data_IF_511185839848
#
_entry.id   IF_511185839848
#
_cell.length_a   1.000
_cell.length_b   1.000
_cell.length_c   1.000
_cell.angle_alpha   90.00
_cell.angle_beta   90.00
_cell.angle_gamma   90.00
#
_symmetry.space_group_name_H-M   'P 1'
#
loop_
_entity.id
_entity.type
_entity.pdbx_description
1 polymer ?
#
# COMPACT_ATOMS: atom_id res chain seq x y z
N UNK A 1 4.43 -19.10 -4.19
CA UNK A 1 4.48 -18.85 -3.44
C UNK A 1 5.62 -18.83 -2.25
N UNK A 2 5.85 -20.29 -1.87
CA UNK A 2 7.05 -20.59 -0.56
C UNK A 2 8.07 -19.99 -1.31
N UNK A 3 8.51 -19.77 -2.73
CA UNK A 3 9.77 -18.78 -2.61
C UNK A 3 9.95 -17.86 -2.69
N UNK A 4 9.01 -17.09 -3.83
CA UNK A 4 8.62 -15.42 -3.48
C UNK A 4 8.38 -14.67 -2.40
N UNK A 5 7.60 -15.45 -1.36
CA UNK A 5 7.56 -15.18 0.04
C UNK A 5 9.06 -15.28 0.86
N UNK A 6 9.66 -16.08 0.25
CA UNK A 6 11.21 -15.95 0.96
C UNK A 6 12.17 -14.72 0.22
N UNK A 7 12.53 -14.59 -1.13
CA UNK A 7 12.75 -13.08 -1.80
C UNK A 7 11.97 -12.03 -0.77
N UNK A 8 10.94 -11.84 -0.73
CA UNK A 8 10.48 -10.66 0.03
C UNK A 8 10.75 -10.56 1.30
N UNK A 9 10.95 -11.68 1.98
CA UNK A 9 11.45 -11.89 3.38
C UNK A 9 12.83 -10.98 3.38
N UNK A 10 13.74 -11.49 2.78
CA UNK A 10 15.03 -11.31 2.16
C UNK A 10 15.23 -10.00 1.96
N UNK A 11 14.38 -9.64 1.24
CA UNK A 11 14.32 -7.61 0.55
C UNK A 11 14.20 -7.13 2.01
N UNK A 12 12.71 -7.46 2.88
CA UNK A 12 12.72 -6.55 3.68
C UNK A 12 13.84 -7.06 4.63
N UNK A 13 14.37 -7.86 4.96
CA UNK A 13 15.49 -8.04 6.02
C UNK A 13 16.88 -7.19 5.44
N UNK A 14 17.23 -6.63 3.95
CA UNK A 14 18.31 -5.98 3.67
C UNK A 14 17.58 -4.69 3.90
N UNK A 15 16.43 -3.94 3.55
CA UNK A 15 15.88 -2.48 3.85
C UNK A 15 15.59 -2.71 4.98
N UNK A 16 16.13 -3.20 6.21
CA UNK A 16 15.94 -2.87 7.22
C UNK A 16 17.48 -2.49 8.19
N UNK A 17 18.63 -2.36 7.21
CA UNK A 17 19.70 -2.22 7.37
C UNK A 17 19.96 -0.55 6.88
N UNK A 18 18.85 0.50 6.31
CA UNK A 18 18.96 1.47 5.90
C UNK A 18 18.34 2.13 7.57
N UNK A 19 19.49 2.78 8.15
CA UNK A 19 18.58 3.39 9.11
C UNK A 19 18.03 4.75 9.00
N UNK A 20 17.92 5.47 7.60
CA UNK A 20 16.88 6.46 7.15
C UNK A 20 15.68 5.97 7.16
N UNK A 21 15.13 5.01 7.01
CA UNK A 21 14.06 3.53 6.80
C UNK A 21 13.55 3.53 8.10
N UNK A 22 12.03 2.79 8.38
CA UNK A 22 11.20 2.53 9.44
C UNK A 22 11.42 1.15 8.95
N UNK A 23 11.92 0.25 10.03
CA UNK A 23 11.89 -1.18 10.06
C UNK A 23 11.12 -2.06 10.27
N UNK A 24 10.94 -2.26 8.69
CA UNK A 24 8.87 -3.16 9.06
C UNK A 24 9.49 -4.77 8.23
N UNK A 25 8.55 -5.73 9.02
CA UNK A 25 9.09 -6.65 9.13
C UNK A 25 8.00 -7.77 8.01
N UNK A 26 8.14 -8.10 7.46
CA UNK A 26 7.24 -9.36 6.87
C UNK A 26 7.28 -11.14 7.36
N UNK A 27 6.25 -11.62 8.20
CA UNK A 27 5.89 -12.63 8.61
C UNK A 27 5.53 -13.36 7.86
N UNK A 28 6.16 -14.63 6.89
CA UNK A 28 6.01 -15.35 6.20
C UNK A 28 5.12 -16.58 6.70
N UNK A 29 5.82 -16.70 8.16
CA UNK A 29 5.37 -18.12 9.11
C UNK A 29 4.46 -17.44 10.05
N UNK A 30 3.28 -17.86 10.45
CA UNK A 30 2.72 -17.70 12.00
C UNK A 30 3.44 -17.54 12.88
N UNK A 31 3.02 -16.56 13.33
CA UNK A 31 3.72 -16.14 14.99
C UNK A 31 5.73 -16.32 14.71
N UNK A 32 6.08 -15.81 13.69
CA UNK A 32 7.53 -15.86 13.43
C UNK A 32 8.15 -14.68 14.27
N UNK A 33 7.56 -13.69 14.54
CA UNK A 33 7.90 -12.88 15.65
C UNK A 33 7.22 -12.56 16.80
N UNK A 34 6.17 -13.17 17.04
CA UNK A 34 5.19 -13.06 17.84
C UNK A 34 6.70 -12.98 19.72
N UNK A 35 7.21 -13.20 19.88
CA UNK A 35 8.29 -13.31 21.25
C UNK A 35 9.68 -12.69 20.82
N UNK A 36 9.29 -11.50 19.79
CA UNK A 36 10.36 -10.48 19.85
C UNK A 36 9.64 -8.88 19.90
N UNK A 37 10.38 -8.19 20.68
CA UNK A 37 10.18 -6.99 21.00
C UNK A 37 10.17 -6.14 20.14
N UNK A 38 9.24 -6.73 18.88
CA UNK A 38 8.71 -5.25 18.09
C UNK A 38 7.47 -5.10 17.52
N UNK A 39 7.05 -3.62 17.26
CA UNK A 39 6.04 -3.64 17.57
C UNK A 39 4.70 -3.96 16.52
N UNK A 40 3.98 -4.39 16.67
CA UNK A 40 2.75 -4.99 16.00
C UNK A 40 2.49 -4.55 14.75
N UNK A 41 2.62 -2.94 14.75
CA UNK A 41 2.21 -2.15 13.61
C UNK A 41 3.02 -2.63 12.63
N UNK A 42 4.23 -2.98 12.34
CA UNK A 42 5.39 -3.05 11.75
C UNK A 42 5.45 -4.15 11.51
N UNK A 43 5.03 -4.77 12.00
CA UNK A 43 4.97 -6.65 11.43
C UNK A 43 4.05 -6.94 10.40
N UNK A 44 4.20 -7.70 9.28
CA UNK A 44 3.11 -7.60 8.18
C UNK A 44 3.46 -9.37 7.94
N UNK A 45 1.63 -10.13 7.75
CA UNK A 45 2.09 -11.15 8.05
C UNK A 45 1.13 -11.27 6.44
N UNK A 46 1.12 -12.81 5.48
CA UNK A 46 1.22 -12.82 4.51
C UNK A 46 -0.51 -11.95 3.68
N UNK A 47 -1.99 -11.89 4.44
CA UNK A 47 -2.66 -11.58 4.33
C UNK A 47 -2.25 -9.71 4.01
N UNK A 48 -1.92 -9.34 5.29
CA UNK A 48 -1.68 -7.78 5.63
C UNK A 48 -1.01 -7.88 4.50
N UNK A 49 0.12 -8.02 3.69
CA UNK A 49 1.23 -7.65 2.88
C UNK A 49 0.36 -7.66 1.27
N UNK A 50 -0.28 -8.71 1.30
CA UNK A 50 -1.12 -9.24 0.36
C UNK A 50 -2.35 -8.01 -0.28
N UNK A 51 -2.66 -7.68 1.09
CA UNK A 51 -4.15 -6.13 1.03
C UNK A 51 -2.94 -4.82 0.15
N UNK A 52 -1.56 -4.93 0.89
CA UNK A 52 -1.28 -3.67 0.84
C UNK A 52 -0.67 -3.90 -0.89
N UNK A 53 -0.41 -4.89 -1.34
CA UNK A 53 0.26 -4.57 -2.79
C UNK A 53 -0.43 -4.91 -3.85
N UNK A 54 -2.16 -5.77 -3.56
CA UNK A 54 -3.32 -5.33 -4.52
C UNK A 54 -3.90 -4.31 -4.49
N UNK A 55 -4.46 -3.33 -3.21
CA UNK A 55 -4.31 -1.87 -3.46
C UNK A 55 -3.71 -1.21 -4.10
N UNK A 56 -2.28 -1.65 -4.29
CA UNK A 56 -1.25 -0.19 -4.81
C UNK A 56 -0.92 -0.72 -6.09
N UNK A 57 -0.96 -1.77 -6.57
CA UNK A 57 0.02 -2.22 -7.92
C UNK A 57 -0.83 -3.01 -8.69
N UNK A 58 -2.15 -3.52 -7.92
CA UNK A 58 -3.41 -4.16 -8.95
C UNK A 58 -4.12 -2.98 -8.75
N UNK A 59 -4.57 -2.56 -8.29
CA UNK A 59 -5.50 -1.17 -8.57
C UNK A 59 -6.67 -1.61 -8.02
N UNK A 60 -7.10 -2.60 -6.93
CA UNK A 60 -8.10 -3.98 -6.44
C UNK A 60 -8.31 -3.14 -5.16
N UNK A 61 -8.19 -1.94 -4.85
CA UNK A 61 -8.59 -1.91 -3.00
C UNK A 61 -9.71 -2.22 -2.72
N UNK A 62 -11.00 -2.44 -3.45
CA UNK A 62 -12.09 -3.14 -2.80
C UNK A 62 -11.70 -4.43 -2.39
N UNK A 63 -10.66 -5.19 -2.79
CA UNK A 63 -10.47 -6.89 -2.87
C UNK A 63 -9.78 -7.07 -1.59
N UNK A 64 -8.64 -6.07 -1.81
CA UNK A 64 -8.31 -5.80 -0.18
C UNK A 64 -8.98 -5.47 1.22
N UNK A 65 -9.98 -5.01 0.59
CA UNK A 65 -11.11 -4.49 2.14
C UNK A 65 -11.43 -6.02 2.29
N UNK A 66 -12.12 -6.60 1.32
CA UNK A 66 -13.23 -7.84 1.39
C UNK A 66 -12.78 -9.41 1.03
N UNK A 67 -12.16 -9.88 0.23
CA UNK A 67 -11.73 -10.60 0.02
C UNK A 67 -10.33 -11.08 -0.22
N UNK A 68 -9.11 -10.70 0.83
CA UNK A 68 -7.87 -11.12 0.71
C UNK A 68 -7.82 -12.57 0.57
N UNK A 69 -8.10 -13.04 1.08
CA UNK A 69 -8.40 -14.97 1.00
C UNK A 69 -8.77 -15.54 -0.35
N UNK A 70 -9.91 -14.92 -1.00
CA UNK A 70 -9.94 -15.50 -1.81
C UNK A 70 -8.99 -14.92 -3.42
N UNK A 71 -8.72 -13.60 -3.06
CA UNK A 71 -7.63 -13.57 -3.98
C UNK A 71 -6.20 -14.29 -3.44
N UNK A 72 -5.78 -14.72 -2.28
CA UNK A 72 -4.34 -14.83 -1.79
C UNK A 72 -4.25 -16.87 -2.70
N UNK A 73 -5.40 -17.03 -3.06
CA UNK A 73 -5.71 -18.41 -3.51
C UNK A 73 -5.68 -18.43 -4.93
N UNK A 74 -5.45 -17.15 -5.51
CA UNK A 74 -5.05 -16.98 -6.62
C UNK A 74 -3.61 -16.52 -7.08
N UNK A 75 -2.54 -17.38 -7.69
CA UNK A 75 -1.46 -16.94 -7.03
C UNK A 75 -0.71 -15.68 -8.17
N UNK A 76 -1.21 -15.45 -9.68
CA UNK A 76 -1.16 -14.45 -10.44
C UNK A 76 -1.70 -13.34 -9.90
N UNK A 77 -2.00 -13.03 -9.03
CA UNK A 77 -2.95 -11.66 -8.56
C UNK A 77 -1.28 -11.24 -7.26
N UNK A 78 -1.28 -12.13 -6.53
CA UNK A 78 -0.16 -11.79 -5.34
C UNK A 78 1.10 -13.00 -5.32
N UNK A 79 2.14 -12.62 -4.85
CA UNK A 79 3.22 -13.36 -4.86
C UNK A 79 3.69 -14.17 -6.15
N UNK A 80 3.35 -13.55 -7.23
CA UNK A 80 3.73 -14.02 -8.51
C UNK A 80 4.98 -14.24 -8.52
N UNK A 81 5.90 -14.88 -8.82
CA UNK A 81 7.39 -14.89 -9.28
C UNK A 81 8.19 -13.95 -9.66
N UNK A 82 7.42 -13.44 -11.12
CA UNK A 82 7.74 -12.30 -11.92
C UNK A 82 7.90 -10.81 -10.95
N UNK A 83 6.54 -10.64 -10.33
CA UNK A 83 6.74 -9.59 -9.06
C UNK A 83 8.50 -8.96 -8.84
N UNK A 84 8.52 -7.69 -9.03
CA UNK A 84 9.71 -7.03 -7.77
C UNK A 84 9.48 -6.93 -6.87
N UNK A 85 10.25 -7.65 -5.82
CA UNK A 85 9.84 -7.81 -4.28
C UNK A 85 10.18 -6.10 -3.70
N UNK A 86 10.18 -5.27 -4.36
CA UNK A 86 10.54 -4.14 -4.25
C UNK A 86 9.15 -3.28 -3.82
N UNK A 87 8.10 -3.54 -4.96
CA UNK A 87 7.13 -3.38 -4.74
C UNK A 87 6.05 -3.48 -3.70
N UNK A 88 6.35 -5.33 -3.06
CA UNK A 88 5.78 -5.08 -2.07
C UNK A 88 6.07 -4.67 -0.42
N UNK A 89 7.54 -4.23 -0.36
CA UNK A 89 8.28 -3.04 0.46
C UNK A 89 7.65 -2.35 0.41
N UNK A 90 7.34 -1.62 -0.97
CA UNK A 90 6.86 -0.14 -1.15
C UNK A 90 5.56 0.34 -0.70
N UNK A 91 4.54 -1.09 -0.86
CA UNK A 91 3.29 -0.83 -0.27
C UNK A 91 3.08 -0.91 1.12
N UNK A 92 3.62 -1.72 1.71
CA UNK A 92 3.80 -2.20 2.58
C UNK A 92 3.91 -0.89 3.30
N UNK A 93 5.13 -0.13 2.72
CA UNK A 93 5.62 0.80 3.86
C UNK A 93 4.73 2.33 3.99
N UNK A 94 4.09 2.54 2.20
CA UNK A 94 3.08 3.57 2.64
C UNK A 94 1.80 3.22 3.62
N UNK A 95 1.18 1.96 3.39
CA UNK A 95 -0.09 2.07 4.58
C UNK A 95 0.80 1.87 5.71
N UNK A 96 2.03 1.67 6.36
CA UNK A 96 2.61 1.62 7.08
C UNK A 96 2.48 3.05 8.38
N UNK A 97 3.24 4.26 7.19
CA UNK A 97 3.38 5.69 7.17
C UNK A 97 1.51 6.49 7.46
N UNK A 98 0.67 5.94 6.58
CA UNK A 98 -0.90 6.33 6.90
C UNK A 98 -1.53 5.47 8.21
N UNK A 99 -0.84 4.74 8.40
CA UNK A 99 -1.45 4.18 9.59
C UNK A 99 -0.81 4.79 11.12
N UNK A 100 0.14 5.11 10.50
CA UNK A 100 0.78 6.23 11.92
C UNK A 100 0.02 7.53 12.07
N UNK A 101 -0.06 7.94 10.94
CA UNK A 101 -0.82 9.40 10.90
C UNK A 101 -2.64 8.92 12.27
N UNK A 102 -3.00 7.33 11.48
CA UNK A 102 -4.74 6.87 11.84
C UNK A 102 -4.08 7.13 14.05
N UNK A 103 -3.07 6.31 14.08
CA UNK A 103 -2.84 5.69 15.46
C UNK A 103 -2.61 7.60 15.82
N UNK A 104 -1.93 7.94 15.48
CA UNK A 104 -1.52 9.26 16.28
C UNK A 104 -2.87 10.10 16.19
N UNK A 105 -3.67 10.38 15.50
CA UNK A 105 -4.65 11.09 15.30
C UNK A 105 -4.74 12.31 14.53
N UNK A 106 -3.66 12.27 13.70
CA UNK A 106 -3.31 13.51 13.03
C UNK A 106 -3.81 13.51 11.52
N UNK A 107 -4.02 14.69 11.34
CA UNK A 107 -4.50 15.24 9.80
C UNK A 107 -5.90 14.43 8.87
N UNK A 108 -6.40 14.44 10.28
CA UNK A 108 -8.06 13.64 9.98
C UNK A 108 -7.44 12.34 9.58
N UNK A 109 -6.73 11.78 9.29
CA UNK A 109 -6.68 10.61 9.01
C UNK A 109 -7.45 9.61 9.73
N UNK A 110 -8.06 9.87 10.84
CA UNK A 110 -8.67 8.62 11.46
C UNK A 110 -10.04 8.59 10.26
N UNK A 111 -10.75 9.50 10.21
CA UNK A 111 -12.13 9.87 8.81
C UNK A 111 -11.74 9.40 7.94
N UNK A 112 -10.48 8.29 7.51
CA UNK A 112 -10.37 7.89 6.11
C UNK A 112 -10.00 6.50 6.61
N UNK A 113 -10.12 5.42 7.42
CA UNK A 113 -9.07 4.54 8.29
C UNK A 113 -10.13 3.31 7.02
N UNK A 114 -11.36 3.33 7.10
CA UNK A 114 -12.02 2.51 6.13
C UNK A 114 -11.94 2.11 4.36
N UNK A 115 -11.22 3.68 4.27
CA UNK A 115 -10.53 3.82 3.15
C UNK A 115 -9.49 3.49 2.75
N UNK A 116 -8.42 2.90 3.75
CA UNK A 116 -6.51 3.41 3.81
C UNK A 116 -6.37 2.34 2.65
N UNK A 117 -7.36 0.93 2.48
CA UNK A 117 -7.02 0.81 0.76
C UNK A 117 -6.78 1.69 -0.43
N UNK A 118 -7.94 2.40 -0.51
CA UNK A 118 -8.19 3.19 -1.64
C UNK A 118 -6.90 4.54 -1.42
N UNK A 119 -6.94 5.18 -0.13
CA UNK A 119 -5.73 6.26 0.30
C UNK A 119 -4.10 5.49 -0.05
N UNK A 120 -4.06 3.96 0.03
CA UNK A 120 -2.51 3.66 -0.52
C UNK A 120 -2.85 3.65 -2.25
N UNK A 121 -3.58 2.93 -2.41
CA UNK A 121 -3.62 3.06 -4.23
C UNK A 121 -3.65 4.59 -4.51
N UNK A 122 -3.72 5.65 -3.95
CA UNK A 122 -4.10 7.06 -4.77
C UNK A 122 -2.43 7.41 -4.69
N UNK A 123 -1.78 7.07 -3.43
CA UNK A 123 -0.50 7.55 -2.79
C UNK A 123 0.33 7.74 -3.88
N UNK A 124 1.11 7.13 -4.51
CA UNK A 124 1.76 7.26 -5.72
C UNK A 124 1.47 7.41 -6.57
N UNK A 125 0.31 7.87 -6.91
CA UNK A 125 -0.34 8.78 -8.23
C UNK A 125 -0.27 10.22 -7.45
N UNK A 126 -0.12 10.28 -6.41
CA UNK A 126 -0.35 11.91 -5.59
C UNK A 126 1.37 12.32 -6.39
N UNK A 127 2.55 11.46 -5.79
CA UNK A 127 3.70 11.59 -6.17
C UNK A 127 4.11 11.31 -7.39
N UNK A 128 3.27 11.26 -8.39
CA UNK A 128 3.87 10.95 -9.64
C UNK A 128 3.01 12.53 -10.61
N UNK A 129 1.73 12.82 -10.04
CA UNK A 129 0.92 13.75 -10.40
C UNK A 129 0.23 13.36 -12.11
N UNK A 130 0.06 11.94 -11.85
CA UNK A 130 -0.48 11.16 -12.83
C UNK A 130 -1.47 9.79 -12.68
N UNK A 131 -2.51 9.38 -12.89
CA UNK A 131 -2.83 8.12 -12.62
C UNK A 131 -1.92 7.09 -14.01
N UNK A 132 -1.14 6.95 -13.57
CA UNK A 132 -0.21 5.36 -13.93
C UNK A 132 0.37 5.22 -12.95
N UNK A 133 0.48 3.60 -13.10
CA UNK A 133 1.45 2.41 -12.29
C UNK A 133 1.75 1.19 -12.99
N UNK A 134 3.04 0.88 -13.37
CA UNK A 134 3.41 0.38 -13.76
C UNK A 134 3.57 -1.33 -13.53
N UNK A 135 3.75 -1.86 -14.38
CA UNK A 135 3.51 -3.17 -13.95
C UNK A 135 4.31 -3.94 -12.96
N UNK A 136 4.10 -4.64 -12.29
CA UNK A 136 5.10 -4.97 -10.62
C UNK A 136 6.78 -5.53 -11.28
N UNK A 137 6.29 -6.91 -12.62
CA UNK A 137 7.60 -7.18 -13.36
C UNK A 137 8.27 -6.19 -13.90
N UNK A 138 7.78 -5.03 -14.10
CA UNK A 138 8.60 -4.43 -15.38
C UNK A 138 9.94 -3.65 -14.96
N UNK A 139 10.93 -3.24 -15.59
CA UNK A 139 12.02 -2.70 -15.33
C UNK A 139 11.88 -1.08 -14.44
N UNK A 140 10.62 -0.56 -14.38
CA UNK A 140 10.48 0.39 -13.98
C UNK A 140 9.95 0.48 -13.08
N UNK A 141 9.31 -0.77 -12.32
CA UNK A 141 8.96 -0.83 -10.88
C UNK A 141 9.99 -0.76 -10.04
N UNK A 142 11.50 -0.57 -10.09
CA UNK A 142 12.48 0.16 -9.15
C UNK A 142 12.39 1.43 -8.72
N UNK A 143 12.88 2.14 -9.72
CA UNK A 143 12.75 3.71 -10.15
C UNK A 143 11.24 4.01 -9.27
N UNK A 144 9.92 3.41 -9.92
CA UNK A 144 8.87 3.86 -9.31
C UNK A 144 8.98 3.61 -7.85
N UNK A 145 9.11 2.56 -7.43
CA UNK A 145 9.13 2.86 -5.76
C UNK A 145 10.10 3.39 -5.16
N UNK A 146 11.05 3.68 -5.22
CA UNK A 146 12.77 4.35 -5.21
C UNK A 146 12.05 5.79 -5.02
N UNK A 147 11.19 6.32 -5.55
CA UNK A 147 10.67 7.64 -6.33
C UNK A 147 9.58 7.62 -4.89
N UNK A 148 8.74 7.20 -4.53
CA UNK A 148 7.62 7.01 -3.83
C UNK A 148 8.36 7.17 -2.33
N UNK A 149 9.02 5.52 -2.26
CA UNK A 149 9.40 5.75 -1.30
C UNK A 149 10.72 6.78 -0.27
N UNK A 150 10.95 7.74 -1.27
CA UNK A 150 11.92 8.71 -0.87
C UNK A 150 10.63 9.59 -0.48
N UNK A 151 9.53 10.53 -1.15
CA UNK A 151 8.59 11.42 -0.19
C UNK A 151 8.02 10.71 1.47
N UNK A 152 8.13 9.20 1.28
CA UNK A 152 7.98 8.63 2.74
C UNK A 152 8.54 8.74 3.71
N UNK A 153 9.69 9.37 3.63
CA UNK A 153 11.27 9.32 4.49
C UNK A 153 11.07 10.86 5.30
N UNK A 154 10.41 11.90 5.30
CA UNK A 154 10.39 13.10 4.92
C UNK A 154 9.12 13.64 5.62
N UNK A 155 8.95 15.10 5.76
CA UNK A 155 7.26 15.09 5.85
C UNK A 155 6.55 15.72 5.04
N UNK A 156 6.47 15.34 3.37
CA UNK A 156 6.22 15.27 2.49
C UNK A 156 5.31 14.37 2.20
N UNK A 157 5.72 13.34 2.73
CA UNK A 157 4.31 12.00 3.25
C UNK A 157 2.79 12.84 3.39
N UNK A 158 2.88 13.70 4.52
CA UNK A 158 1.92 14.28 4.92
C UNK A 158 0.81 15.18 4.20
N UNK A 159 1.87 15.57 3.27
CA UNK A 159 0.68 16.70 2.16
C UNK A 159 0.07 15.65 1.09
N UNK A 160 0.97 15.02 1.17
CA UNK A 160 0.80 13.64 0.09
C UNK A 160 -0.51 12.93 0.48
N UNK A 161 -0.54 12.19 1.50
CA UNK A 161 -1.84 11.79 1.89
C UNK A 161 -2.93 12.54 2.25
N UNK A 162 -2.85 13.97 2.47
CA UNK A 162 -3.81 15.25 2.62
C UNK A 162 -4.11 15.43 1.04
N UNK A 163 -3.30 15.43 0.25
CA UNK A 163 -3.55 15.46 -1.44
C UNK A 163 -4.90 14.08 -1.32
N UNK A 164 -4.24 12.96 -0.93
CA UNK A 164 -5.29 11.77 -1.55
C UNK A 164 -6.52 11.87 -0.55
N UNK A 165 -6.59 12.52 0.45
CA UNK A 165 -7.86 12.75 1.01
C UNK A 165 -8.67 13.44 0.50
N UNK A 166 -8.47 14.93 0.10
CA UNK A 166 -9.09 15.96 -0.53
C UNK A 166 -9.64 15.33 -2.46
N UNK A 167 -8.68 14.08 -2.88
CA UNK A 167 -9.70 13.52 -3.98
C UNK A 167 -10.75 12.69 -3.60
N UNK A 168 -10.25 11.46 -2.31
CA UNK A 168 -11.92 11.04 -1.80
C UNK A 168 -12.71 12.26 -1.55
N UNK A 169 -12.56 13.17 -0.96
CA UNK A 169 -13.64 14.29 -0.59
C UNK A 169 -14.31 15.02 -1.96
N UNK A 170 -13.63 14.95 -2.95
CA UNK A 170 -13.93 15.40 -4.39
C UNK A 170 -15.18 14.70 -4.90
N UNK A 171 -15.08 13.27 -4.44
CA UNK A 171 -16.61 12.53 -4.85
C UNK A 171 -17.33 12.44 -3.47
N UNK A 172 -18.46 11.73 -3.73
CA UNK A 172 -19.15 11.42 -2.23
C UNK A 172 -18.52 10.19 -1.57
N UNK A 173 -18.63 10.27 -0.08
CA UNK A 173 -18.44 9.15 0.62
C UNK A 173 -18.69 8.00 0.77
N UNK A 174 -18.34 6.78 -0.10
CA UNK A 174 -18.61 5.58 0.26
C UNK A 174 -19.59 4.71 1.33
N UNK A 175 -20.25 4.62 1.25
CA UNK A 175 -20.75 3.22 2.12
C UNK A 175 -20.03 2.10 2.46
N UNK A 176 -20.22 1.56 3.42
CA UNK A 176 -19.02 0.12 3.81
C UNK A 176 -19.31 -0.96 2.75
N UNK A 177 -20.30 -0.59 1.99
CA UNK A 177 -20.47 -1.74 1.09
C UNK A 177 -19.77 -1.37 -0.03
N UNK A 178 -20.69 -0.23 -0.02
CA UNK A 178 -19.60 0.41 -1.59
C UNK A 178 -18.31 0.57 -1.71
N UNK A 179 -17.62 0.97 -0.67
CA UNK A 179 -15.84 0.46 -0.16
C UNK A 179 -15.75 -0.72 -1.13
N UNK A 180 -16.45 -1.94 -0.68
CA UNK A 180 -16.10 -3.27 -1.34
C UNK A 180 -16.55 -3.65 -2.93
N UNK A 181 -17.18 -2.63 -3.29
CA UNK A 181 -17.46 -2.56 -5.06
C UNK A 181 -16.14 -1.99 -6.19
N UNK A 182 -15.96 -2.52 -6.72
CA UNK A 182 -14.91 -2.17 -7.85
C UNK A 182 -15.55 -0.93 -8.57
N UNK A 183 -17.40 -0.34 -8.42
CA UNK A 183 -17.65 0.61 -8.75
C UNK A 183 -16.81 2.06 -7.91
N UNK A 184 -16.92 2.14 -6.90
CA UNK A 184 -15.93 3.49 -6.24
C UNK A 184 -14.83 3.30 -6.78
N UNK A 185 -14.02 2.65 -6.54
CA UNK A 185 -12.36 2.40 -6.82
C UNK A 185 -12.62 3.02 -8.26
N UNK A 186 -13.51 3.01 -9.17
CA UNK A 186 -13.60 3.44 -10.85
C UNK A 186 -13.63 5.04 -10.62
N UNK A 187 -14.64 5.32 -10.00
CA UNK A 187 -15.22 6.73 -9.70
C UNK A 187 -14.00 7.76 -8.90
N UNK A 188 -13.51 7.12 -8.32
CA UNK A 188 -12.19 7.53 -7.71
C UNK A 188 -10.82 7.42 -8.83
N UNK A 189 -10.66 6.65 -9.36
CA UNK A 189 -10.20 6.96 -10.50
C UNK A 189 -10.06 7.86 -11.22
N UNK A 190 -11.38 8.37 -11.92
CA UNK A 190 -11.29 9.26 -12.54
C UNK A 190 -11.69 10.75 -11.86
N UNK A 191 -11.74 10.56 -10.89
CA UNK A 191 -11.52 12.10 -9.43
C UNK A 191 -10.22 11.98 -9.61
N UNK A 192 -8.97 11.38 -9.36
CA UNK A 192 -8.12 11.39 -8.93
C UNK A 192 -7.28 12.05 -10.59
N UNK A 193 -7.46 11.56 -11.44
CA UNK A 193 -7.22 11.94 -13.08
C UNK A 193 -7.71 13.62 -12.83
N UNK A 194 -9.02 13.79 -12.90
CA UNK A 194 -9.26 14.86 -12.99
C UNK A 194 -8.35 15.98 -11.95
N UNK A 195 -8.12 15.72 -10.62
CA UNK A 195 -7.49 16.38 -9.86
C UNK A 195 -6.19 16.54 -10.71
N UNK A 196 -5.73 15.22 -10.87
CA UNK A 196 -3.69 15.61 -10.96
C UNK A 196 -3.56 15.97 -12.30
N UNK A 197 -4.60 16.30 -13.21
CA UNK A 197 -4.49 16.92 -14.56
C UNK A 197 -4.84 18.92 -14.56
N UNK A 198 -4.96 18.99 -13.17
CA UNK A 198 -5.05 20.70 -13.39
C UNK A 198 -3.96 21.12 -12.26
#
# INVERSE_FOLDING_TARGET
LREKARLIQKFFDIQRNDEAKEKLFFERRENEYRNKSIQTTKIYDIKELARCFISVFKLRPHDASRYVKKVLNTSDIVFDDKDNECAYHCAAYICYKFNTLINGRKNDAPKYNRLRWHIAMLYPWVVFGKVETPDPSSKKITAYCDKVLKTLLNEEYIENFKTCQRIIDSIEMPTDDQIKRGKYTSELKEAAEKFLNK
#
